data_IF_212633084444
#
_entry.id   IF_212633084444
#
_cell.length_a   1.000
_cell.length_b   1.000
_cell.length_c   1.000
_cell.angle_alpha   90.00
_cell.angle_beta   90.00
_cell.angle_gamma   90.00
#
_symmetry.space_group_name_H-M   'P 1'
#
loop_
_entity.id
_entity.type
_entity.pdbx_description
1 polymer ?
#
# COMPACT_ATOMS: atom_id res chain seq x y z
N UNK A 1 1.37 -17.20 6.71
CA UNK A 1 1.55 -18.19 5.65
C UNK A 1 2.35 -17.42 4.34
N UNK A 2 2.59 -17.98 3.26
CA UNK A 2 3.68 -17.35 2.14
C UNK A 2 2.48 -16.23 1.36
N UNK A 3 1.64 -16.66 0.93
CA UNK A 3 0.52 -16.18 0.47
C UNK A 3 -0.68 -15.14 1.40
N UNK A 4 0.04 -14.96 2.35
CA UNK A 4 -0.55 -13.90 3.58
C UNK A 4 1.03 -13.04 4.05
N UNK A 5 1.93 -12.54 3.08
CA UNK A 5 2.84 -11.60 3.26
C UNK A 5 4.04 -12.62 4.34
N UNK A 6 3.73 -13.67 4.55
CA UNK A 6 5.29 -13.86 5.21
C UNK A 6 6.54 -13.90 3.68
N UNK A 7 7.57 -13.23 3.87
CA UNK A 7 7.99 -12.75 5.63
C UNK A 7 7.84 -11.61 6.15
N UNK A 8 7.24 -10.54 5.37
CA UNK A 8 6.83 -9.23 5.70
C UNK A 8 6.16 -8.64 4.87
N UNK A 9 5.17 -8.19 5.51
CA UNK A 9 3.90 -7.36 5.09
C UNK A 9 3.94 -5.80 5.65
N UNK A 10 3.14 -5.13 5.18
CA UNK A 10 3.42 -3.51 5.52
C UNK A 10 1.61 -3.31 5.61
N UNK A 11 1.42 -3.21 7.20
CA UNK A 11 0.12 -2.85 7.46
C UNK A 11 -0.16 -1.29 7.63
N UNK A 12 -1.48 -1.28 6.94
CA UNK A 12 -1.59 0.27 6.87
C UNK A 12 -3.28 0.30 7.25
N UNK A 13 -3.03 0.64 8.87
CA UNK A 13 -4.50 0.40 10.09
C UNK A 13 -5.32 1.57 8.99
N UNK A 14 -6.62 0.88 9.43
CA UNK A 14 -8.13 1.84 8.68
C UNK A 14 -8.04 1.96 7.26
N UNK A 15 -7.12 1.89 6.60
CA UNK A 15 -6.99 1.93 5.27
C UNK A 15 -7.43 0.21 4.49
N UNK A 16 -7.88 0.58 3.29
CA UNK A 16 -8.46 -0.57 2.01
C UNK A 16 -7.36 -1.20 2.23
N UNK A 17 -8.00 -2.68 2.11
CA UNK A 17 -6.64 -3.79 1.34
C UNK A 17 -5.87 -4.12 0.83
N UNK A 18 -5.74 -2.71 -1.08
CA UNK A 18 -4.85 -2.92 -1.46
C UNK A 18 -3.89 -1.51 -1.22
N UNK A 19 -4.15 -1.06 -0.39
CA UNK A 19 -2.60 -0.27 0.41
C UNK A 19 -1.65 -1.24 1.29
N UNK A 20 -2.07 -2.31 2.07
CA UNK A 20 -1.40 -3.07 2.59
C UNK A 20 -0.09 -4.03 1.46
N UNK A 21 0.83 -3.66 1.88
CA UNK A 21 1.20 -4.11 0.48
C UNK A 21 2.27 -5.28 1.43
N UNK A 22 2.62 -6.66 0.28
CA UNK A 22 2.66 -8.06 0.81
C UNK A 22 3.95 -8.33 0.32
N UNK A 23 5.32 -8.54 0.99
CA UNK A 23 6.37 -9.70 -0.02
C UNK A 23 7.09 -8.25 0.25
N UNK A 24 7.25 -7.33 1.17
CA UNK A 24 7.66 -5.65 0.57
C UNK A 24 9.55 -6.33 0.82
N UNK A 25 10.28 -5.61 -0.02
CA UNK A 25 11.74 -5.41 -0.37
C UNK A 25 12.28 -3.89 -0.23
N UNK A 26 11.83 -3.21 -0.12
CA UNK A 26 12.05 -1.81 -0.41
C UNK A 26 10.88 -0.90 -0.18
N UNK A 27 11.22 -0.02 0.71
CA UNK A 27 10.48 1.41 1.28
C UNK A 27 11.42 2.63 0.55
N UNK A 28 10.23 3.51 0.06
CA UNK A 28 11.02 4.50 -0.82
C UNK A 28 9.98 6.26 -0.38
N UNK A 29 10.75 7.43 0.28
CA UNK A 29 10.00 8.39 0.78
C UNK A 29 10.25 9.28 0.10
N UNK A 30 8.91 10.06 -0.18
CA UNK A 30 9.15 11.28 -0.83
C UNK A 30 8.27 12.25 -0.04
N UNK A 31 8.68 13.37 -0.14
CA UNK A 31 7.72 14.44 -0.24
C UNK A 31 6.86 14.63 -1.32
N UNK A 32 6.59 14.07 -2.69
CA UNK A 32 5.77 14.49 -3.77
C UNK A 32 4.47 14.09 -3.20
N UNK A 33 3.10 15.50 -2.80
CA UNK A 33 2.21 15.13 -2.86
C UNK A 33 1.33 14.33 -3.77
N UNK A 34 1.92 14.37 -5.32
CA UNK A 34 1.02 13.89 -6.52
C UNK A 34 1.52 12.71 -6.81
N UNK A 35 2.60 11.81 -6.15
CA UNK A 35 2.83 10.54 -6.38
C UNK A 35 2.03 9.47 -5.92
N UNK A 36 1.59 9.03 -7.56
CA UNK A 36 0.59 7.79 -7.72
C UNK A 36 1.42 6.26 -7.30
N UNK A 37 1.02 5.48 -6.83
CA UNK A 37 1.52 4.12 -6.71
C UNK A 37 0.82 3.36 -7.78
N UNK A 38 1.18 1.90 -7.53
CA UNK A 38 0.86 1.18 -8.83
C UNK A 38 -0.97 0.66 -8.93
N UNK A 39 -1.70 0.91 -8.00
CA UNK A 39 -3.11 0.94 -7.80
C UNK A 39 -3.90 2.14 -8.04
N UNK A 40 -3.04 3.21 -7.37
CA UNK A 40 -3.97 4.47 -8.07
C UNK A 40 -3.56 4.95 -8.99
N UNK A 41 -2.57 4.41 -9.87
CA UNK A 41 -2.27 5.01 -11.20
C UNK A 41 -3.34 4.65 -12.03
N UNK A 42 -3.58 3.07 -11.32
CA UNK A 42 -4.95 2.25 -12.25
C UNK A 42 -6.20 2.50 -11.61
N UNK A 43 -6.23 3.40 -11.28
CA UNK A 43 -7.46 4.43 -10.79
C UNK A 43 -8.42 3.83 -9.35
N UNK A 44 -7.68 3.17 -8.27
CA UNK A 44 -7.74 3.15 -7.45
C UNK A 44 -8.02 4.73 -6.27
N UNK A 45 -8.76 5.04 -5.91
CA UNK A 45 -8.66 6.59 -5.06
C UNK A 45 -7.02 6.97 -4.08
N UNK A 46 -6.54 7.68 -3.67
CA UNK A 46 -5.32 8.01 -3.17
C UNK A 46 -5.64 7.71 -1.92
N UNK A 47 -6.42 8.52 -1.49
CA UNK A 47 -7.38 8.06 -0.09
C UNK A 47 -8.02 7.05 0.20
N UNK A 48 -7.45 5.91 1.06
CA UNK A 48 -8.02 4.62 0.82
C UNK A 48 -8.80 4.64 2.57
N UNK A 49 -9.05 5.49 3.02
CA UNK A 49 -9.49 5.69 4.47
C UNK A 49 -10.58 5.02 4.46
N UNK A 50 -10.91 3.88 5.34
CA UNK A 50 -12.09 3.20 6.10
C UNK A 50 -12.88 4.06 6.96
N UNK A 51 -14.17 4.64 6.64
CA UNK A 51 -15.22 4.97 7.58
C UNK A 51 -15.68 4.65 8.30
#
# INVERSE_FOLDING_TARGET
PPERGFPFELVAESQYGYKWEKWITKIELTDNPEYLGYWESRGYPNNATLR
#
